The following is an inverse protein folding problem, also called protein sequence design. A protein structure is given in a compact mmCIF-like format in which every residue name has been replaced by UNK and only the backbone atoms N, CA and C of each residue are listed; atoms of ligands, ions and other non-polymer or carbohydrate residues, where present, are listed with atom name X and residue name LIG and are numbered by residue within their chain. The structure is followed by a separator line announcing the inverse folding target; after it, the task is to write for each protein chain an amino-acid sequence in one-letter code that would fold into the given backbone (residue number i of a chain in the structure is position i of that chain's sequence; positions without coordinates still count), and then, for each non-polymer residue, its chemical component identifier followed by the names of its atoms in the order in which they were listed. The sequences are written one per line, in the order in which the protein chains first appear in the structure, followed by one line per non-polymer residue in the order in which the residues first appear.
data_IF_284753662816
#
_entry.id   IF_284753662816
#
_cell.length_a   1.000
_cell.length_b   1.000
_cell.length_c   1.000
_cell.angle_alpha   90.00
_cell.angle_beta   90.00
_cell.angle_gamma   90.00
#
_symmetry.space_group_name_H-M   'P 1'
#
loop_
_entity.id
_entity.type
_entity.pdbx_description
1 polymer ?
#
# COMPACT_ATOMS: atom_id res chain seq x y z
N UNK A 1 -9.62 17.11 13.12
CA UNK A 1 -9.54 18.06 12.28
C UNK A 1 -10.03 18.41 10.95
N UNK A 2 -10.46 19.67 10.53
CA UNK A 2 -10.90 19.81 9.08
C UNK A 2 -10.12 20.99 8.76
N UNK A 3 -9.99 21.38 6.90
CA UNK A 3 -9.32 22.06 6.80
C UNK A 3 -10.37 23.17 6.31
N UNK A 4 -9.77 24.33 6.93
CA UNK A 4 -10.68 25.88 6.96
C UNK A 4 -12.01 26.13 5.88
N UNK A 5 -11.55 25.43 4.77
CA UNK A 5 -12.47 25.30 3.32
C UNK A 5 -13.36 23.98 2.99
N UNK A 6 -12.89 23.14 4.01
CA UNK A 6 -13.99 21.99 3.91
C UNK A 6 -15.41 21.95 3.88
N UNK A 7 -16.44 21.45 3.71
CA UNK A 7 -17.47 21.78 3.53
C UNK A 7 -17.78 20.50 5.16
N UNK A 8 -18.45 21.65 6.17
CA UNK A 8 -18.87 20.79 6.99
C UNK A 8 -19.77 19.44 6.97
N UNK A 9 -19.91 18.52 7.79
CA UNK A 9 -20.56 17.16 7.74
C UNK A 9 -21.13 16.43 8.67
N UNK A 10 -22.72 16.15 8.00
CA UNK A 10 -23.03 15.38 9.69
C UNK A 10 -22.69 14.95 10.50
N UNK A 11 -22.74 14.59 11.72
CA UNK A 11 -22.17 14.08 12.71
C UNK A 11 -22.45 12.80 12.42
N UNK A 12 -21.66 11.93 12.57
CA UNK A 12 -21.71 10.38 11.99
C UNK A 12 -21.14 10.19 10.86
N UNK A 13 -21.34 11.33 9.80
CA UNK A 13 -20.58 10.91 8.74
C UNK A 13 -18.87 11.49 8.28
N UNK A 14 -18.09 10.10 8.55
CA UNK A 14 -16.87 10.10 8.24
C UNK A 14 -16.22 9.62 7.16
N UNK A 15 -15.35 10.75 6.38
CA UNK A 15 -15.04 9.98 4.94
C UNK A 15 -13.42 10.01 5.34
N UNK A 16 -12.88 8.70 3.97
CA UNK A 16 -11.99 8.40 4.36
C UNK A 16 -10.48 9.02 4.75
N UNK A 17 -10.95 10.18 4.06
CA UNK A 17 -10.14 11.46 3.82
C UNK A 17 -9.73 12.13 5.35
N UNK A 18 -10.95 12.72 5.91
CA UNK A 18 -11.29 13.32 7.40
C UNK A 18 -10.35 12.15 8.44
N UNK A 19 -11.03 10.47 8.54
CA UNK A 19 -10.33 9.79 9.47
C UNK A 19 -8.55 9.65 8.78
N UNK A 20 -8.18 9.42 8.04
CA UNK A 20 -7.10 9.57 7.39
C UNK A 20 -6.21 10.64 8.58
N UNK A 21 -6.45 11.49 8.39
CA UNK A 21 -5.94 13.01 9.27
C UNK A 21 -6.52 12.93 10.39
N UNK A 22 -7.81 12.53 10.87
CA UNK A 22 -7.81 12.42 12.52
C UNK A 22 -7.21 11.34 13.15
N UNK A 23 -6.81 10.15 12.91
CA UNK A 23 -6.47 8.93 13.09
C UNK A 23 -5.41 9.10 13.14
N UNK A 24 -4.19 9.76 12.96
CA UNK A 24 -2.62 10.72 13.10
C UNK A 24 -2.72 10.96 14.52
N UNK A 25 -3.37 11.72 14.92
CA UNK A 25 -3.58 12.45 15.97
C UNK A 25 -3.85 12.00 17.16
N UNK A 26 -4.91 10.74 16.81
CA UNK A 26 -5.40 9.34 18.07
C UNK A 26 -4.50 8.61 18.22
N UNK A 27 -3.54 8.22 17.30
CA UNK A 27 -2.39 6.92 16.99
C UNK A 27 -1.56 6.85 18.59
N UNK A 28 -1.28 7.75 18.76
CA UNK A 28 -0.43 8.02 20.02
C UNK A 28 -0.80 7.65 21.19
N UNK A 29 -2.24 8.17 21.57
CA UNK A 29 -3.33 7.85 22.94
C UNK A 29 -4.15 6.28 22.39
N UNK A 30 -3.99 5.63 21.64
CA UNK A 30 -4.50 4.84 20.90
C UNK A 30 -3.67 3.53 21.68
N UNK A 31 -4.19 2.30 22.71
CA UNK A 31 -3.18 0.91 22.90
C UNK A 31 -2.53 0.71 21.45
N UNK A 32 -1.70 0.21 21.21
CA UNK A 32 -1.21 -0.39 20.03
C UNK A 32 -1.59 -2.39 20.47
N UNK A 33 -2.54 -2.81 19.86
CA UNK A 33 -2.90 -4.33 20.36
C UNK A 33 -1.52 -5.25 19.39
N UNK A 34 -0.74 -4.71 18.57
CA UNK A 34 0.12 -5.27 17.77
C UNK A 34 1.67 -4.52 18.34
N UNK A 35 2.68 -5.29 18.93
CA UNK A 35 3.98 -5.27 19.18
C UNK A 35 4.80 -5.29 17.84
N UNK A 36 5.96 -4.30 17.99
CA UNK A 36 6.78 -4.42 17.05
C UNK A 36 7.08 -5.11 16.52
N UNK A 37 7.35 -5.54 15.43
CA UNK A 37 7.51 -6.51 14.39
C UNK A 37 8.94 -7.14 15.33
N UNK A 38 9.16 -8.55 15.33
CA UNK A 38 10.86 -8.84 16.11
C UNK A 38 11.79 -8.94 14.95
N UNK A 39 12.50 -7.89 15.51
CA UNK A 39 13.72 -7.41 14.82
C UNK A 39 14.40 -8.98 13.97
N UNK A 40 14.29 -8.93 12.87
CA UNK A 40 14.97 -10.03 12.21
C UNK A 40 16.30 -9.51 11.50
N UNK A 41 17.32 -10.27 11.02
CA UNK A 41 18.62 -10.66 10.46
C UNK A 41 18.52 -10.95 9.65
N UNK A 42 19.24 -10.58 8.35
CA UNK A 42 19.60 -11.18 7.66
C UNK A 42 19.55 -12.98 7.77
N UNK A 43 20.12 -13.82 7.02
CA UNK A 43 20.50 -15.04 7.38
C UNK A 43 21.74 -15.06 7.44
N UNK A 44 22.37 -16.31 8.40
CA UNK A 44 23.56 -15.94 8.35
C UNK A 44 24.74 -16.22 7.66
N UNK A 45 24.07 -16.31 6.19
CA UNK A 45 24.85 -15.92 5.47
C UNK A 45 24.85 -14.35 4.27
N UNK A 46 24.26 -13.64 4.81
CA UNK A 46 24.14 -12.49 4.51
C UNK A 46 25.05 -11.38 5.03
N UNK A 47 26.64 -10.81 4.48
CA UNK A 47 26.98 -9.83 5.14
C UNK A 47 26.12 -8.71 5.29
N UNK A 48 27.04 -8.33 6.32
CA UNK A 48 26.31 -6.90 6.86
C UNK A 48 26.37 -5.67 5.92
N UNK A 49 25.57 -4.84 6.20
CA UNK A 49 25.73 -3.70 5.42
C UNK A 49 26.39 -3.33 3.86
N UNK A 50 26.72 -4.66 3.27
CA UNK A 50 26.77 -4.89 1.66
C UNK A 50 25.36 -4.81 1.12
N UNK A 51 24.88 -3.50 -0.08
CA UNK A 51 23.79 -4.32 -0.65
C UNK A 51 23.75 -4.58 -1.58
N UNK A 52 23.16 -5.62 -2.18
CA UNK A 52 23.22 -6.62 -3.62
C UNK A 52 23.91 -5.98 -4.30
N UNK A 53 24.86 -6.23 -4.92
CA UNK A 53 25.48 -4.93 -5.90
C UNK A 53 24.84 -5.57 -7.64
N UNK A 54 23.94 -6.54 -7.57
CA UNK A 54 23.18 -6.79 -8.72
C UNK A 54 21.67 -6.84 -8.37
N UNK A 55 20.92 -6.80 -9.22
CA UNK A 55 19.59 -6.86 -9.22
C UNK A 55 19.28 -8.22 -9.42
N UNK A 56 18.24 -9.10 -8.54
CA UNK A 56 17.96 -10.60 -8.76
C UNK A 56 17.15 -10.52 -10.52
N UNK A 57 17.38 -11.56 -11.02
CA UNK A 57 17.00 -11.74 -12.87
C UNK A 57 15.71 -11.58 -12.54
N UNK A 58 15.19 -10.60 -13.42
CA UNK A 58 13.47 -10.51 -13.99
C UNK A 58 13.46 -10.83 -14.68
N UNK A 59 12.14 -12.32 -14.51
CA UNK A 59 11.44 -12.94 -16.15
C UNK A 59 10.40 -12.12 -16.29
N UNK A 60 10.43 -11.62 -17.58
CA UNK A 60 9.02 -10.91 -17.92
C UNK A 60 8.22 -12.14 -17.77
N UNK A 61 6.76 -11.68 -16.70
CA UNK A 61 5.71 -12.20 -16.78
C UNK A 61 5.22 -12.93 -18.16
N UNK A 62 5.15 -13.89 -18.77
CA UNK A 62 4.83 -14.77 -19.79
C UNK A 62 3.53 -14.72 -20.21
N UNK A 63 2.66 -13.88 -19.30
CA UNK A 63 1.37 -13.61 -19.53
C UNK A 63 0.50 -12.56 -20.32
N UNK A 64 1.73 -11.61 -20.77
CA UNK A 64 1.31 -10.06 -21.12
C UNK A 64 1.61 -10.15 -22.51
N UNK A 65 2.45 -11.26 -23.67
CA UNK A 65 2.47 -11.82 -24.98
C UNK A 65 0.85 -11.09 -25.75
N UNK A 66 -0.07 -12.13 -24.94
CA UNK A 66 -1.72 -12.10 -25.51
C UNK A 66 -2.66 -11.29 -24.86
N UNK A 67 -2.02 -9.88 -23.92
CA UNK A 67 -3.11 -9.51 -23.10
C UNK A 67 -3.52 -8.35 -23.53
N UNK A 68 -2.93 -7.48 -25.47
CA UNK A 68 -3.48 -6.81 -25.85
C UNK A 68 -4.63 -7.63 -26.28
N UNK A 69 -4.49 -8.39 -27.21
CA UNK A 69 -5.98 -9.14 -27.80
C UNK A 69 -7.15 -9.30 -26.41
N UNK A 70 -6.48 -9.93 -25.39
CA UNK A 70 -7.54 -10.21 -24.16
C UNK A 70 -8.27 -9.28 -23.76
N UNK A 71 -7.64 -7.97 -23.86
CA UNK A 71 -8.09 -6.56 -22.94
C UNK A 71 -9.34 -5.81 -24.46
N UNK A 72 -8.78 -6.27 -25.53
CA UNK A 72 -9.94 -5.81 -26.75
C UNK A 72 -10.68 -6.18 -27.00
N UNK A 73 -10.83 -7.71 -27.05
CA UNK A 73 -11.57 -8.90 -26.58
C UNK A 73 -12.90 -8.65 -24.93
N UNK A 74 -12.33 -8.27 -24.18
CA UNK A 74 -12.69 -7.25 -23.07
C UNK A 74 -14.01 -6.06 -23.22
N UNK A 75 -13.37 -5.48 -24.45
CA UNK A 75 -13.35 -4.27 -24.32
C UNK A 75 -15.10 -4.64 -25.30
N UNK A 76 -15.27 -5.52 -26.23
CA UNK A 76 -15.80 -5.50 -27.07
C UNK A 76 -17.28 -6.50 -26.51
N UNK A 77 -17.04 -7.22 -25.51
CA UNK A 77 -18.10 -8.06 -24.54
C UNK A 77 -18.65 -7.50 -23.79
N UNK A 78 -18.35 -6.05 -23.50
CA UNK A 78 -18.96 -4.86 -22.53
C UNK A 78 -20.20 -4.18 -23.08
N UNK A 79 -20.69 -4.80 -24.13
CA UNK A 79 -22.00 -3.82 -24.80
C UNK A 79 -23.52 -4.97 -23.96
#
# INVERSE_FOLDING_TARGET
LRHPWERSVPPGQLTPARVRRGFRNLRPALAQPAGAPKPTRPGPGRPSGIPNRRPAPRYGVGKTVKRGRTLAALQQSGG
#
